data_IF_046561446135
#
_entry.id   IF_046561446135
#
_cell.length_a   1.000
_cell.length_b   1.000
_cell.length_c   1.000
_cell.angle_alpha   90.00
_cell.angle_beta   90.00
_cell.angle_gamma   90.00
#
_symmetry.space_group_name_H-M   'P 1'
#
loop_
_entity.id
_entity.type
_entity.pdbx_description
1 polymer ?
#
# COMPACT_ATOMS: atom_id res chain seq x y z
N UNK A 1 32.02 42.41 -25.28
CA UNK A 1 32.08 41.25 -25.23
C UNK A 1 31.23 40.40 -24.01
N UNK A 2 30.60 39.67 -24.54
CA UNK A 2 29.46 38.93 -23.94
C UNK A 2 29.99 37.80 -22.68
N UNK A 3 29.70 38.09 -21.27
CA UNK A 3 29.61 37.38 -20.66
C UNK A 3 28.22 36.92 -20.89
N UNK A 4 28.45 35.24 -20.65
CA UNK A 4 27.35 34.65 -21.38
C UNK A 4 27.11 34.36 -19.54
N UNK A 5 25.69 34.23 -18.79
CA UNK A 5 25.13 33.80 -17.83
C UNK A 5 25.38 31.87 -17.70
N UNK A 6 26.31 31.50 -17.07
CA UNK A 6 25.48 29.88 -17.09
C UNK A 6 25.87 29.54 -15.39
N UNK A 7 24.31 29.67 -14.91
CA UNK A 7 23.59 29.54 -13.75
C UNK A 7 22.37 29.33 -14.31
N UNK A 8 21.84 27.97 -13.98
CA UNK A 8 21.03 26.97 -14.09
C UNK A 8 20.62 26.21 -15.44
N UNK A 9 21.32 24.54 -14.99
CA UNK A 9 20.59 23.67 -15.20
C UNK A 9 21.24 22.49 -14.51
N UNK A 10 21.30 22.82 -13.09
CA UNK A 10 21.30 21.73 -12.38
C UNK A 10 20.13 21.75 -11.26
N UNK A 11 18.72 21.41 -12.22
CA UNK A 11 17.82 21.22 -11.53
C UNK A 11 17.72 19.29 -11.69
N UNK A 12 18.33 18.62 -10.63
CA UNK A 12 18.74 17.36 -10.71
C UNK A 12 16.95 17.22 -10.64
N UNK A 13 16.53 16.16 -11.79
CA UNK A 13 14.93 15.57 -11.11
C UNK A 13 15.45 14.79 -10.48
N UNK A 14 15.44 14.82 -8.97
CA UNK A 14 15.35 13.75 -8.57
C UNK A 14 13.84 12.74 -8.60
N UNK A 15 14.49 11.69 -9.23
CA UNK A 15 12.90 11.19 -9.02
C UNK A 15 13.28 10.13 -8.25
N UNK A 16 12.15 10.67 -7.25
CA UNK A 16 11.93 10.06 -6.12
C UNK A 16 11.47 8.73 -6.77
N UNK A 17 12.55 7.11 -6.54
CA UNK A 17 12.01 6.07 -7.15
C UNK A 17 10.91 5.71 -6.21
N UNK A 18 9.79 6.14 -5.97
CA UNK A 18 8.83 5.21 -5.07
C UNK A 18 8.73 3.74 -5.33
N UNK A 19 8.92 3.11 -4.61
CA UNK A 19 8.78 1.31 -4.56
C UNK A 19 6.81 1.25 -5.42
N UNK A 20 6.38 0.14 -5.90
CA UNK A 20 6.06 0.06 -7.15
C UNK A 20 4.59 -0.63 -6.56
N UNK A 21 3.72 -0.32 -5.74
CA UNK A 21 2.50 -0.93 -5.20
C UNK A 21 1.68 -1.73 -6.04
N UNK A 22 1.96 -3.13 -5.62
CA UNK A 22 1.26 -4.34 -6.48
C UNK A 22 0.08 -4.90 -5.55
N UNK A 23 -0.86 -5.55 -6.16
CA UNK A 23 -1.64 -7.10 -6.15
C UNK A 23 -1.43 -8.20 -7.28
N UNK A 24 -1.81 -9.11 -6.84
CA UNK A 24 -2.07 -10.32 -7.49
C UNK A 24 -3.12 -11.19 -7.94
N UNK A 25 -3.37 -11.46 -8.84
CA UNK A 25 -4.46 -11.96 -9.11
C UNK A 25 -3.63 -13.80 -9.77
N UNK A 26 -4.26 -15.00 -9.69
CA UNK A 26 -4.06 -16.25 -9.60
C UNK A 26 -5.07 -16.90 -9.96
N UNK A 27 -5.37 -17.78 -10.16
CA UNK A 27 -6.33 -18.96 -10.64
C UNK A 27 -6.34 -19.40 -9.60
N UNK A 28 -6.01 -19.79 -8.64
CA UNK A 28 -5.61 -20.80 -7.41
C UNK A 28 -5.95 -19.75 -6.25
N UNK A 29 -6.31 -18.43 -5.99
CA UNK A 29 -6.40 -17.50 -5.13
C UNK A 29 -5.08 -17.09 -4.65
N UNK A 30 -4.00 -17.15 -4.90
CA UNK A 30 -2.67 -16.94 -4.29
C UNK A 30 -1.83 -17.67 -5.77
N UNK A 31 -0.68 -17.03 -5.41
CA UNK A 31 1.10 -17.22 -6.02
C UNK A 31 2.24 -17.74 -5.27
N UNK A 32 3.01 -18.41 -5.66
CA UNK A 32 4.17 -18.35 -5.17
C UNK A 32 5.10 -17.38 -5.27
N UNK A 33 5.70 -17.81 -3.80
CA UNK A 33 7.43 -16.40 -3.84
C UNK A 33 8.48 -17.54 -3.82
N UNK A 34 9.18 -17.43 -5.15
CA UNK A 34 10.53 -18.37 -5.23
C UNK A 34 11.82 -17.77 -4.86
N UNK A 35 12.79 -18.64 -4.76
CA UNK A 35 14.03 -18.29 -4.35
C UNK A 35 14.96 -17.32 -5.27
N UNK A 36 14.32 -18.01 -6.38
CA UNK A 36 15.13 -17.94 -8.07
C UNK A 36 13.88 -17.49 -9.34
N UNK A 37 14.06 -16.77 -9.65
CA UNK A 37 12.79 -16.10 -11.10
C UNK A 37 12.99 -17.52 -12.04
N UNK A 38 12.06 -18.83 -11.50
CA UNK A 38 12.18 -19.69 -12.63
C UNK A 38 11.09 -20.87 -11.59
N UNK A 39 9.87 -21.39 -12.35
CA UNK A 39 9.06 -22.63 -12.14
C UNK A 39 9.77 -23.92 -11.09
N UNK A 40 11.07 -23.98 -11.39
CA UNK A 40 11.45 -24.88 -10.43
C UNK A 40 12.50 -24.92 -9.22
N UNK A 41 12.09 -23.25 -8.98
CA UNK A 41 13.02 -23.09 -7.95
C UNK A 41 12.09 -23.23 -6.77
N UNK A 42 12.82 -23.46 -5.70
CA UNK A 42 11.93 -23.46 -4.44
C UNK A 42 10.82 -22.22 -4.14
N UNK A 43 10.30 -22.96 -3.22
CA UNK A 43 9.23 -21.98 -2.85
C UNK A 43 9.43 -21.76 -1.64
N UNK A 44 9.87 -20.35 -1.50
CA UNK A 44 10.15 -19.45 -0.11
C UNK A 44 8.85 -19.03 0.45
N UNK A 45 7.83 -19.00 -0.44
CA UNK A 45 6.55 -18.00 0.58
C UNK A 45 5.53 -18.21 -0.32
N UNK A 46 4.17 -17.36 0.04
CA UNK A 46 2.95 -17.41 -0.67
C UNK A 46 2.39 -15.91 -0.53
N UNK A 47 2.16 -15.65 -1.63
CA UNK A 47 1.30 -14.05 -1.81
C UNK A 47 -0.73 -14.50 -1.90
N UNK A 48 -1.36 -14.12 -1.54
CA UNK A 48 -2.53 -14.32 -1.37
C UNK A 48 -3.08 -12.92 -1.98
N UNK A 49 -4.73 -13.44 -3.58
CA UNK A 49 -5.08 -12.51 -4.18
C UNK A 49 -5.31 -11.39 -3.09
N UNK A 50 -5.94 -10.16 -3.75
CA UNK A 50 -6.12 -8.91 -2.74
C UNK A 50 -4.52 -8.46 -1.91
N UNK A 51 -3.49 -9.08 -1.49
CA UNK A 51 -2.97 -8.82 -0.73
C UNK A 51 -2.06 -7.33 -1.52
N UNK A 52 -1.66 -6.57 -0.77
CA UNK A 52 -0.59 -4.99 -1.46
C UNK A 52 0.44 -5.79 -1.12
N UNK A 53 1.65 -5.17 -2.13
CA UNK A 53 3.02 -5.62 -1.73
C UNK A 53 3.52 -4.68 -2.48
N UNK A 54 5.22 -4.60 -2.05
CA UNK A 54 6.27 -3.53 -2.97
C UNK A 54 7.16 -4.96 -4.09
N UNK A 55 7.62 -3.79 -5.05
CA UNK A 55 8.18 -4.66 -5.43
C UNK A 55 9.69 -3.06 -6.41
N UNK A 56 10.80 -3.61 -6.56
CA UNK A 56 11.56 -2.87 -6.84
C UNK A 56 12.03 -2.37 -7.68
N UNK A 57 11.04 -1.21 -8.72
CA UNK A 57 11.52 -0.79 -10.32
C UNK A 57 12.95 -1.71 -10.84
N UNK A 58 13.90 -1.28 -10.42
CA UNK A 58 15.12 -1.96 -10.63
C UNK A 58 15.35 -3.04 -11.04
N UNK A 59 14.20 -4.21 -10.48
CA UNK A 59 15.06 -5.51 -10.88
C UNK A 59 14.63 -6.17 -11.88
N UNK A 60 13.85 -5.06 -13.09
CA UNK A 60 13.22 -5.49 -14.26
C UNK A 60 14.73 -5.18 -15.30
N UNK A 61 15.45 -4.23 -14.98
CA UNK A 61 16.79 -4.19 -15.31
C UNK A 61 18.13 -5.27 -15.78
N UNK A 62 18.06 -6.34 -14.74
CA UNK A 62 18.48 -7.44 -14.26
C UNK A 62 18.26 -8.80 -15.41
N UNK A 63 17.47 -8.74 -16.53
CA UNK A 63 17.14 -9.54 -17.63
C UNK A 63 16.30 -10.79 -17.55
N UNK A 64 15.83 -10.95 -16.16
CA UNK A 64 14.84 -11.97 -15.74
C UNK A 64 13.81 -11.45 -16.94
N UNK A 65 13.54 -12.05 -17.64
CA UNK A 65 12.58 -12.15 -18.54
C UNK A 65 11.06 -12.39 -17.81
N UNK A 66 10.31 -11.61 -17.52
CA UNK A 66 8.90 -12.76 -16.89
C UNK A 66 9.11 -12.04 -15.43
N UNK A 67 10.08 -12.10 -14.74
CA UNK A 67 9.55 -12.20 -12.99
C UNK A 67 10.09 -10.89 -12.69
N UNK A 68 8.97 -10.78 -11.75
CA UNK A 68 9.65 -9.18 -10.86
C UNK A 68 10.24 -9.56 -9.23
N UNK A 69 11.28 -9.32 -8.49
CA UNK A 69 11.17 -9.38 -7.19
C UNK A 69 9.83 -8.55 -6.47
N UNK A 70 9.90 -9.67 -5.10
CA UNK A 70 8.75 -8.63 -4.14
C UNK A 70 9.51 -8.91 -3.25
N UNK A 71 9.03 -7.90 -2.20
CA UNK A 71 9.47 -7.54 -0.88
C UNK A 71 7.93 -8.20 -0.30
N UNK A 72 8.21 -9.08 1.10
CA UNK A 72 7.03 -9.45 1.22
C UNK A 72 7.44 -10.29 3.21
N UNK A 73 6.45 -10.60 3.59
CA UNK A 73 6.75 -11.11 4.95
C UNK A 73 6.21 -12.61 5.14
N UNK A 74 7.28 -13.25 5.55
CA UNK A 74 7.43 -14.65 5.53
C UNK A 74 6.49 -15.16 6.43
N UNK A 75 5.81 -14.70 7.21
CA UNK A 75 5.06 -14.66 8.49
C UNK A 75 4.20 -13.93 9.06
N UNK A 76 3.02 -14.12 8.67
CA UNK A 76 1.87 -12.41 9.29
C UNK A 76 2.30 -12.33 11.03
N UNK A 77 2.60 -10.87 11.23
CA UNK A 77 3.04 -10.54 12.81
C UNK A 77 2.29 -10.84 13.64
N UNK A 78 1.31 -11.45 13.50
CA UNK A 78 0.45 -11.57 14.74
C UNK A 78 -0.91 -12.20 14.53
N UNK A 79 -1.17 -13.06 15.52
CA UNK A 79 -2.10 -14.35 14.99
C UNK A 79 -3.76 -14.38 15.72
N UNK A 80 -3.59 -12.85 16.46
CA UNK A 80 -5.03 -12.46 17.76
C UNK A 80 -5.58 -11.75 16.36
N UNK A 81 -4.69 -11.26 15.26
CA UNK A 81 -5.67 -10.60 14.33
C UNK A 81 -6.53 -11.23 13.93
N UNK A 82 -8.00 -10.31 13.53
CA UNK A 82 -8.99 -11.03 12.38
C UNK A 82 -8.41 -10.83 10.80
N UNK A 83 -7.23 -10.30 10.56
CA UNK A 83 -6.41 -10.02 9.06
C UNK A 83 -4.90 -10.19 9.23
N UNK A 84 -4.40 -10.24 7.88
CA UNK A 84 -2.81 -10.59 7.96
C UNK A 84 -2.37 -8.78 7.80
N UNK A 85 -1.28 -8.67 8.55
CA UNK A 85 -0.42 -7.62 8.54
C UNK A 85 0.71 -7.93 8.69
N UNK A 86 1.28 -6.86 7.37
CA UNK A 86 2.95 -6.47 7.56
C UNK A 86 3.11 -5.32 7.24
N UNK A 87 4.21 -5.33 8.43
CA UNK A 87 4.90 -3.58 8.71
C UNK A 87 6.46 -4.12 8.34
N UNK A 88 6.74 -5.38 8.47
CA UNK A 88 8.40 -5.47 8.46
C UNK A 88 8.40 -6.42 6.94
N UNK A 89 9.07 -5.89 6.07
CA UNK A 89 10.04 -6.51 5.15
C UNK A 89 10.64 -7.67 5.48
N UNK A 90 10.64 -8.86 5.53
CA UNK A 90 11.16 -9.98 6.39
C UNK A 90 11.57 -10.76 4.98
N UNK A 91 11.42 -11.14 3.94
CA UNK A 91 12.04 -11.73 3.36
C UNK A 91 11.95 -10.85 1.57
N UNK A 92 12.73 -11.64 0.86
CA UNK A 92 12.35 -11.34 -0.69
C UNK A 92 12.59 -12.39 -1.47
N UNK A 93 11.78 -12.34 -2.60
CA UNK A 93 11.83 -13.26 -3.78
C UNK A 93 10.92 -13.03 -5.26
N UNK A 94 10.67 -14.04 -5.82
CA UNK A 94 10.34 -13.42 -7.08
C UNK A 94 9.07 -14.04 -7.43
N UNK A 95 8.26 -13.21 -8.00
CA UNK A 95 6.82 -13.96 -8.64
C UNK A 95 6.75 -13.34 -10.34
N UNK A 96 5.69 -14.34 -10.59
CA UNK A 96 6.04 -14.31 -12.70
C UNK A 96 4.99 -13.11 -12.66
N UNK A 97 5.55 -11.87 -13.84
CA UNK A 97 4.94 -10.99 -13.86
C UNK A 97 3.28 -11.40 -14.32
N UNK A 98 2.70 -12.10 -15.20
CA UNK A 98 1.51 -12.55 -15.27
C UNK A 98 0.76 -12.69 -14.15
N UNK A 99 1.32 -12.50 -12.73
CA UNK A 99 0.11 -12.21 -11.79
C UNK A 99 0.38 -11.13 -11.15
N UNK A 100 1.00 -10.35 -11.27
CA UNK A 100 0.70 -8.75 -11.07
C UNK A 100 -0.02 -8.48 -11.60
N UNK A 101 -0.84 -7.27 -10.98
CA UNK A 101 -1.52 -6.00 -11.33
C UNK A 101 -0.72 -4.95 -10.76
N UNK A 102 -0.75 -3.85 -11.35
CA UNK A 102 -0.03 -2.45 -10.28
C UNK A 102 -1.30 -1.57 -9.82
N UNK A 103 -0.89 -1.40 -8.88
CA UNK A 103 -2.24 -0.31 -7.84
C UNK A 103 -2.49 0.60 -8.77
N UNK A 104 -1.57 1.32 -9.33
CA UNK A 104 -1.43 2.39 -10.24
C UNK A 104 -2.01 2.34 -11.73
N UNK A 105 -2.51 1.28 -12.29
CA UNK A 105 -3.09 0.76 -12.89
C UNK A 105 -4.66 0.52 -13.23
N UNK A 106 -5.00 0.31 -11.80
CA UNK A 106 -6.46 -0.25 -11.59
C UNK A 106 -7.23 1.60 -11.24
N UNK A 107 -8.82 1.28 -11.24
CA UNK A 107 -9.83 2.13 -11.20
C UNK A 107 -9.39 2.76 -10.17
N UNK A 108 -8.72 4.08 -9.92
CA UNK A 108 -9.16 4.83 -8.86
C UNK A 108 -10.72 5.49 -9.10
N UNK A 109 -11.14 5.89 -7.57
CA UNK A 109 -12.17 6.39 -7.44
C UNK A 109 -12.02 7.72 -6.66
N UNK A 110 -12.64 8.83 -7.20
CA UNK A 110 -12.60 10.09 -6.87
C UNK A 110 -12.99 10.41 -5.64
N UNK A 111 -12.56 10.89 -4.46
CA UNK A 111 -13.33 11.47 -3.17
C UNK A 111 -14.39 12.12 -4.04
N UNK A 112 -15.51 12.50 -3.46
CA UNK A 112 -16.67 12.65 -3.39
C UNK A 112 -16.92 14.15 -2.52
N UNK A 113 -15.97 13.98 -1.52
CA UNK A 113 -15.82 14.72 -0.15
C UNK A 113 -14.38 15.24 -0.29
N UNK A 114 -13.84 15.88 0.12
CA UNK A 114 -12.60 16.30 0.93
C UNK A 114 -12.17 17.44 1.49
N UNK A 115 -11.96 17.37 2.47
CA UNK A 115 -11.07 18.73 3.01
C UNK A 115 -10.06 18.16 4.05
N UNK A 116 -9.10 19.04 4.78
CA UNK A 116 -8.17 18.78 5.62
C UNK A 116 -8.16 17.68 6.53
N UNK A 117 -9.36 17.16 6.64
CA UNK A 117 -9.25 16.28 8.43
C UNK A 117 -10.48 14.85 7.69
N UNK A 118 -11.15 15.24 6.69
CA UNK A 118 -11.87 13.76 6.02
C UNK A 118 -11.95 14.04 4.53
N UNK A 119 -12.07 12.53 4.35
CA UNK A 119 -12.20 12.31 2.51
C UNK A 119 -13.48 11.18 2.59
N UNK A 120 -14.05 11.14 1.39
CA UNK A 120 -15.40 10.03 1.25
C UNK A 120 -15.24 9.98 -0.29
N UNK A 121 -15.00 8.32 0.04
CA UNK A 121 -14.90 7.61 -1.31
C UNK A 121 -16.27 7.15 -1.54
N UNK A 122 -17.08 6.88 -2.79
CA UNK A 122 -17.87 5.99 -3.25
C UNK A 122 -18.40 5.48 -4.40
N UNK A 123 -18.70 4.35 -3.97
CA UNK A 123 -18.84 3.40 -5.17
C UNK A 123 -20.39 2.85 -5.34
N UNK A 124 -21.08 1.89 -5.87
CA UNK A 124 -22.48 1.63 -5.85
C UNK A 124 -23.17 1.20 -4.56
N UNK A 125 -22.19 0.22 -3.64
CA UNK A 125 -22.38 -0.69 -3.27
C UNK A 125 -22.04 -0.27 -1.38
N UNK A 126 -21.03 0.95 -1.42
CA UNK A 126 -20.90 0.97 -0.01
C UNK A 126 -19.89 2.59 -0.27
N UNK A 127 -19.75 3.59 0.70
CA UNK A 127 -18.81 4.51 1.00
C UNK A 127 -17.74 4.27 2.32
N UNK A 128 -16.87 4.53 1.74
CA UNK A 128 -15.46 4.72 2.58
C UNK A 128 -14.80 6.44 3.14
N UNK A 129 -15.08 5.99 4.29
CA UNK A 129 -14.80 7.38 4.78
C UNK A 129 -13.28 6.91 5.69
N UNK A 130 -12.09 8.22 5.08
CA UNK A 130 -11.29 8.46 5.86
C UNK A 130 -11.27 9.56 6.86
N UNK A 131 -11.15 9.62 7.69
CA UNK A 131 -11.08 11.03 9.00
C UNK A 131 -10.34 10.66 9.76
N UNK A 132 -9.68 11.98 10.00
CA UNK A 132 -8.40 12.54 11.10
C UNK A 132 -8.93 13.29 11.75
N UNK A 133 -8.56 12.78 13.65
CA UNK A 133 -8.86 13.51 13.94
C UNK A 133 -7.80 14.15 15.11
N UNK A 134 -7.68 15.93 15.01
CA UNK A 134 -6.58 16.39 15.52
C UNK A 134 -6.36 15.54 17.02
N UNK A 135 -4.84 15.34 17.37
CA UNK A 135 -4.42 14.93 18.56
C UNK A 135 -5.15 15.40 19.74
N UNK A 136 -5.85 14.47 20.48
CA UNK A 136 -5.83 14.61 21.95
C UNK A 136 -4.09 14.55 22.54
N UNK A 137 -4.19 15.21 23.54
CA UNK A 137 -3.38 15.42 24.84
C UNK A 137 -3.30 13.74 25.30
N UNK A 138 -1.85 12.74 25.02
CA UNK A 138 -1.68 11.90 25.43
C UNK A 138 -0.52 11.74 26.12
N UNK A 139 -0.37 10.20 27.10
CA UNK A 139 1.37 9.93 27.80
C UNK A 139 2.28 9.93 27.24
N UNK A 140 1.81 9.89 25.61
CA UNK A 140 2.50 9.72 24.78
C UNK A 140 3.46 11.17 23.33
N UNK A 141 2.03 12.03 23.87
CA UNK A 141 2.09 13.24 23.03
C UNK A 141 1.21 13.14 22.72
N UNK A 142 0.99 14.07 21.57
CA UNK A 142 0.06 14.76 20.54
C UNK A 142 0.03 13.54 19.31
N UNK A 143 -0.75 13.02 18.87
CA UNK A 143 -1.10 12.01 17.99
C UNK A 143 -2.59 12.12 17.32
N UNK A 144 -2.49 12.39 15.96
CA UNK A 144 -3.64 12.27 15.22
C UNK A 144 -4.31 10.75 15.56
N UNK A 145 -5.73 10.83 15.28
CA UNK A 145 -6.43 9.48 15.26
C UNK A 145 -6.71 9.52 13.98
N UNK A 146 -6.76 8.55 13.35
CA UNK A 146 -6.99 7.94 12.24
C UNK A 146 -8.07 7.36 12.28
N UNK A 147 -9.35 7.36 11.75
CA UNK A 147 -10.58 6.43 11.52
C UNK A 147 -10.54 6.13 10.23
N UNK A 148 -10.79 5.16 9.46
CA UNK A 148 -11.54 4.50 8.48
C UNK A 148 -13.09 3.96 8.88
N UNK A 149 -13.50 4.40 8.12
CA UNK A 149 -14.94 3.95 7.97
C UNK A 149 -15.65 2.79 6.59
N UNK A 150 -15.91 1.79 6.51
CA UNK A 150 -17.43 1.81 5.66
C UNK A 150 -18.42 1.08 5.85
N UNK A 151 -19.52 2.29 5.00
CA UNK A 151 -20.66 1.97 5.44
C UNK A 151 -21.41 1.43 3.82
N UNK A 152 -22.23 0.42 4.38
CA UNK A 152 -23.08 0.11 2.74
C UNK A 152 -24.63 -0.06 3.78
N UNK A 153 -25.29 -1.32 2.84
CA UNK A 153 -26.68 -1.36 3.06
C UNK A 153 -26.78 -2.10 4.47
N UNK A 154 -25.71 -2.75 4.98
CA UNK A 154 -26.04 -3.95 6.34
C UNK A 154 -25.50 -3.07 7.24
N UNK A 155 -24.85 -1.66 7.72
CA UNK A 155 -24.24 -1.17 8.19
C UNK A 155 -23.00 -0.16 7.99
N UNK A 156 -22.50 0.12 9.28
CA UNK A 156 -21.15 0.43 9.14
C UNK A 156 -19.98 -0.40 10.08
N UNK A 157 -19.03 -1.05 9.26
CA UNK A 157 -17.89 -1.33 9.71
C UNK A 157 -16.87 -0.25 9.79
N UNK A 158 -16.37 -0.20 11.13
CA UNK A 158 -15.17 0.43 11.91
C UNK A 158 -13.82 -0.18 11.24
N UNK A 159 -13.18 -0.21 10.79
CA UNK A 159 -11.31 -0.55 10.81
C UNK A 159 -11.39 -0.69 12.45
N UNK A 160 -9.90 -2.30 12.47
CA UNK A 160 -9.92 -2.32 14.09
C UNK A 160 -8.94 -0.78 14.14
N UNK A 161 -8.61 -0.64 15.50
CA UNK A 161 -7.56 0.50 16.15
C UNK A 161 -6.32 0.28 15.75
N UNK A 162 -5.89 -1.11 15.60
CA UNK A 162 -4.81 -1.92 15.64
C UNK A 162 -4.16 -2.12 14.12
N UNK A 163 -5.41 -1.59 13.18
CA UNK A 163 -4.62 -1.30 12.15
C UNK A 163 -4.37 0.14 12.08
N UNK A 164 -4.56 0.81 12.75
CA UNK A 164 -3.75 2.86 12.70
C UNK A 164 -2.84 2.72 13.51
N UNK A 165 -2.82 1.91 14.38
CA UNK A 165 -1.85 1.84 15.72
C UNK A 165 -0.24 1.74 14.97
N UNK A 166 0.43 2.90 15.40
CA UNK A 166 2.15 3.09 15.08
C UNK A 166 1.97 4.22 13.55
N UNK A 167 0.88 4.19 12.92
CA UNK A 167 1.18 5.48 11.80
C UNK A 167 0.99 6.84 12.27
N UNK A 168 1.92 7.52 12.10
CA UNK A 168 2.29 8.92 12.06
C UNK A 168 2.08 9.70 10.85
N UNK A 169 1.81 11.12 11.15
CA UNK A 169 1.82 11.83 9.96
C UNK A 169 1.62 11.27 8.59
N UNK A 170 0.26 11.32 8.89
CA UNK A 170 -0.56 10.23 6.97
C UNK A 170 -0.83 11.77 6.30
N UNK A 171 -0.53 11.56 5.01
CA UNK A 171 -0.90 12.44 4.30
C UNK A 171 -2.25 12.73 3.69
N UNK A 172 -3.15 12.91 4.53
CA UNK A 172 -5.30 12.52 3.94
C UNK A 172 -4.81 13.31 2.21
N UNK A 173 -4.51 14.61 1.84
CA UNK A 173 -4.22 14.45 0.62
C UNK A 173 -3.68 13.33 -0.74
N UNK A 174 -2.51 12.74 0.27
CA UNK A 174 -2.44 11.46 -0.46
C UNK A 174 -2.92 10.30 -1.21
N UNK A 175 -4.58 9.88 -0.28
CA UNK A 175 -4.55 8.88 0.68
C UNK A 175 -5.56 8.41 -1.21
N UNK A 176 -5.93 7.46 -1.46
CA UNK A 176 -6.29 6.97 -2.86
C UNK A 176 -6.94 5.48 -2.60
N UNK A 177 -8.36 5.68 -3.06
CA UNK A 177 -8.72 4.45 -3.07
C UNK A 177 -8.73 3.90 -4.84
N UNK A 178 -8.59 2.69 -4.25
CA UNK A 178 -8.84 1.55 -5.99
C UNK A 178 -9.48 0.43 -5.81
N UNK A 179 -10.12 -0.05 -6.67
CA UNK A 179 -11.22 -0.95 -7.33
C UNK A 179 -10.54 -2.08 -8.09
N UNK A 180 -10.17 -3.49 -6.77
CA UNK A 180 -9.49 -4.81 -7.34
C UNK A 180 -10.84 -5.39 -8.63
N UNK A 181 -10.14 -6.10 -9.24
CA UNK A 181 -10.72 -7.11 -10.50
C UNK A 181 -11.71 -8.00 -9.85
N UNK A 182 -11.41 -8.20 -8.72
CA UNK A 182 -12.58 -8.69 -7.36
C UNK A 182 -13.45 -8.84 -6.31
N UNK A 183 -13.34 -7.28 -7.03
CA UNK A 183 -14.43 -6.73 -6.01
C UNK A 183 -13.15 -5.95 -4.86
N UNK A 184 -12.15 -6.30 -4.62
CA UNK A 184 -11.12 -5.63 -3.15
C UNK A 184 -11.68 -3.98 -3.54
N UNK A 185 -11.15 -3.18 -2.21
CA UNK A 185 -11.49 -2.51 -2.49
C UNK A 185 -9.50 -1.88 -1.72
N UNK A 186 -8.65 -1.04 -2.11
CA UNK A 186 -7.14 -1.02 -1.77
C UNK A 186 -7.04 0.62 -1.51
N UNK A 187 -7.28 0.76 -0.12
CA UNK A 187 -7.10 1.75 0.60
C UNK A 187 -5.43 2.06 0.81
N UNK A 188 -4.95 3.13 -0.58
CA UNK A 188 -3.63 3.66 -0.16
C UNK A 188 -2.84 5.19 0.56
N UNK A 189 -2.19 5.05 1.64
CA UNK A 189 -1.86 6.25 1.65
C UNK A 189 -0.41 6.35 1.81
N UNK A 190 0.23 7.71 2.17
CA UNK A 190 1.72 7.63 2.91
C UNK A 190 1.78 8.58 4.21
N UNK A 191 2.76 8.12 4.80
CA UNK A 191 2.79 8.68 6.22
C UNK A 191 4.61 9.25 6.46
N UNK A 192 4.87 9.53 7.42
CA UNK A 192 6.22 9.62 8.11
C UNK A 192 6.45 9.16 9.31
N UNK A 193 7.39 8.62 9.98
CA UNK A 193 7.56 8.84 11.38
C UNK A 193 9.52 8.85 11.73
N UNK A 194 9.49 10.81 11.96
CA UNK A 194 10.71 11.48 11.84
C UNK A 194 11.55 11.12 10.64
N UNK A 195 12.39 10.68 10.67
CA UNK A 195 13.22 10.54 9.05
C UNK A 195 12.74 9.67 7.87
N UNK A 196 12.24 8.94 8.18
CA UNK A 196 11.75 7.89 7.47
C UNK A 196 9.76 7.97 6.93
N UNK A 197 9.81 8.29 5.92
CA UNK A 197 8.51 7.67 4.99
C UNK A 197 8.11 6.36 4.55
N UNK A 198 7.13 6.19 4.65
CA UNK A 198 6.14 5.01 3.92
C UNK A 198 5.01 4.76 3.66
N UNK A 199 4.98 3.70 2.97
CA UNK A 199 3.58 3.39 1.97
C UNK A 199 2.83 2.59 3.12
N UNK A 200 1.69 2.85 3.32
CA UNK A 200 0.30 1.88 3.90
C UNK A 200 -0.34 1.66 2.98
N UNK A 201 -1.03 0.22 2.86
CA UNK A 201 -1.99 0.17 1.89
C UNK A 201 -3.12 -0.78 3.13
N UNK A 202 -4.29 -0.73 3.31
CA UNK A 202 -5.71 -1.40 3.82
C UNK A 202 -6.26 -2.26 2.90
N UNK A 203 -6.72 -3.25 2.75
CA UNK A 203 -6.78 -3.90 1.62
C UNK A 203 -8.47 -4.65 1.91
N UNK A 204 -9.22 -4.35 1.58
CA UNK A 204 -10.85 -4.68 1.95
C UNK A 204 -11.02 -5.76 0.79
N UNK A 205 -11.71 -7.05 1.69
CA UNK A 205 -12.64 -7.86 1.14
C UNK A 205 -13.96 -8.06 1.23
N UNK A 206 -14.87 -7.66 0.91
CA UNK A 206 -16.16 -7.52 1.21
C UNK A 206 -16.57 -6.85 2.39
N UNK A 207 -16.16 -5.72 1.81
CA UNK A 207 -16.41 -4.08 2.40
C UNK A 207 -15.20 -4.55 4.03
N UNK A 208 -15.06 -5.59 4.31
CA UNK A 208 -14.24 -5.70 6.05
C UNK A 208 -12.56 -5.94 5.52
N UNK A 209 -11.96 -5.69 6.21
CA UNK A 209 -10.48 -5.50 6.31
C UNK A 209 -9.97 -6.72 5.66
N UNK A 210 -8.93 -7.22 5.26
CA UNK A 210 -8.96 -8.70 5.28
C UNK A 210 -7.02 -8.51 4.90
N UNK A 211 -6.17 -7.29 4.72
CA UNK A 211 -4.99 -7.41 4.44
C UNK A 211 -4.43 -5.97 4.74
N UNK A 212 -3.37 -5.70 5.64
CA UNK A 212 -2.56 -4.34 5.85
C UNK A 212 -1.21 -4.48 5.65
N UNK A 213 -0.52 -3.66 4.41
CA UNK A 213 0.95 -3.72 4.20
C UNK A 213 1.18 -2.31 4.87
N UNK A 214 2.26 -2.34 5.55
CA UNK A 214 3.28 -0.91 6.00
C UNK A 214 4.64 -1.44 5.05
N UNK A 215 4.82 0.16 4.20
CA UNK A 215 5.97 -0.51 3.65
C UNK A 215 7.15 0.51 3.68
N UNK A 216 8.30 0.47 4.42
CA UNK A 216 8.98 1.84 4.46
C UNK A 216 9.56 2.39 3.34
N UNK A 217 9.48 3.64 2.34
CA UNK A 217 10.14 4.12 1.46
C UNK A 217 11.19 4.37 1.87
N UNK A 218 12.43 3.15 1.24
CA UNK A 218 13.95 3.58 1.61
C UNK A 218 14.16 5.00 0.85
N UNK A 219 14.56 6.13 1.49
CA UNK A 219 15.52 6.99 0.71
C UNK A 219 16.09 7.07 -0.61
#
# INVERSE_FOLDING_TARGET
>A
MKIYILILTLSWIYSTSYAQLITIYDNDGYTNVRKKPSIESTIIGKVIEGQVLSISPSDDENGNLGWSNVWFQEKPLDKHLHYLKSERVTASGYIHKSRISYLSELPEVTPVHANANKLIFKDEQSAITFEVRPAQQSNEGYADLYLISIKNSSGTYNLPMEAMAGLRDIHIEQVKVYRGKKKEKFITATGADGSDSYEIAWCLKNNKLFSMTVMQTIP
#
